data_IF_675502976774
#
_entry.id   IF_675502976774
#
_cell.length_a   1.000
_cell.length_b   1.000
_cell.length_c   1.000
_cell.angle_alpha   90.00
_cell.angle_beta   90.00
_cell.angle_gamma   90.00
#
_symmetry.space_group_name_H-M   'P 1'
#
loop_
_entity.id
_entity.type
_entity.pdbx_description
1 polymer ?
#
# COMPACT_ATOMS: atom_id res chain seq x y z
N UNK A 1 19.71 51.02 -15.91
CA UNK A 1 18.88 50.28 -14.77
C UNK A 1 17.64 50.10 -14.27
N UNK A 2 16.94 49.24 -15.10
CA UNK A 2 15.28 48.70 -14.21
C UNK A 2 15.01 47.62 -14.75
N UNK A 3 15.82 45.96 -13.97
CA UNK A 3 15.23 45.03 -14.99
C UNK A 3 13.45 44.74 -13.68
N UNK A 4 12.71 44.33 -14.36
CA UNK A 4 11.96 44.05 -13.63
C UNK A 4 11.60 42.60 -13.89
N UNK A 5 11.55 42.10 -12.75
CA UNK A 5 11.45 40.00 -12.51
C UNK A 5 9.74 39.86 -12.08
N UNK A 6 9.06 39.71 -13.02
CA UNK A 6 7.73 39.17 -12.48
C UNK A 6 7.67 37.57 -12.11
N UNK A 7 8.13 37.39 -10.79
CA UNK A 7 7.38 36.30 -10.09
C UNK A 7 5.92 35.78 -10.72
N UNK A 8 6.45 34.18 -11.37
CA UNK A 8 5.34 33.72 -11.30
C UNK A 8 4.59 33.01 -10.62
N UNK A 9 3.99 33.05 -9.69
CA UNK A 9 3.83 31.90 -8.76
C UNK A 9 3.01 30.74 -8.60
N UNK A 10 3.93 29.76 -9.24
CA UNK A 10 3.75 28.63 -9.43
C UNK A 10 1.87 27.81 -8.68
N UNK A 11 0.72 27.78 -8.61
CA UNK A 11 0.16 27.41 -8.07
C UNK A 11 0.43 25.98 -8.54
N UNK A 12 0.58 25.38 -7.09
CA UNK A 12 0.92 24.19 -6.72
C UNK A 12 -0.68 23.48 -6.43
N UNK A 13 -0.64 22.33 -7.91
CA UNK A 13 -2.35 21.62 -7.29
C UNK A 13 -1.96 20.40 -6.37
N UNK A 14 -2.44 20.77 -5.52
CA UNK A 14 -3.07 19.71 -4.38
C UNK A 14 -4.12 18.59 -5.54
N UNK A 15 -3.64 18.14 -6.04
CA UNK A 15 -4.21 16.49 -6.47
C UNK A 15 -4.86 15.95 -5.19
N UNK A 16 -5.39 16.14 -4.36
CA UNK A 16 -6.26 15.05 -3.61
C UNK A 16 -6.36 13.83 -4.31
N UNK A 17 -5.45 12.63 -4.13
CA UNK A 17 -6.06 11.55 -5.02
C UNK A 17 -6.82 10.90 -4.43
N UNK A 18 -8.06 10.71 -5.28
CA UNK A 18 -9.15 9.45 -4.75
C UNK A 18 -8.06 7.78 -4.82
N UNK A 19 -7.12 7.72 -4.18
CA UNK A 19 -6.04 6.15 -4.38
C UNK A 19 -6.53 6.30 -2.68
N UNK A 20 -5.98 4.76 -2.60
CA UNK A 20 -6.04 4.03 -1.34
C UNK A 20 -5.07 4.76 -0.22
N UNK A 21 -5.32 4.76 1.02
CA UNK A 21 -4.45 5.76 1.65
C UNK A 21 -3.68 4.73 2.54
N UNK A 22 -2.14 4.92 1.93
CA UNK A 22 -1.19 4.15 3.36
C UNK A 22 -0.68 4.55 4.49
N UNK A 23 -0.52 3.81 5.00
CA UNK A 23 0.56 4.06 6.39
C UNK A 23 1.44 3.31 7.26
N UNK A 24 1.52 3.11 8.11
CA UNK A 24 2.16 1.97 9.19
C UNK A 24 3.89 2.48 8.38
N UNK A 25 4.53 1.21 8.86
CA UNK A 25 5.71 1.05 8.43
C UNK A 25 6.36 0.39 7.11
N UNK A 26 7.74 -0.15 6.95
CA UNK A 26 8.48 -0.66 5.90
C UNK A 26 7.63 -1.79 5.60
N UNK A 27 7.33 -2.58 6.23
CA UNK A 27 6.48 -3.93 6.21
C UNK A 27 7.43 -5.47 6.37
N UNK A 28 8.18 -4.82 6.97
CA UNK A 28 9.15 -6.03 6.46
C UNK A 28 9.36 -6.94 7.90
N UNK A 29 8.35 -6.81 8.65
CA UNK A 29 7.71 -7.52 9.80
C UNK A 29 6.10 -6.93 10.25
N UNK A 30 5.51 -8.12 11.22
CA UNK A 30 4.06 -7.72 11.29
C UNK A 30 3.99 -5.94 12.33
N UNK A 31 4.96 -6.15 13.29
CA UNK A 31 5.18 -4.99 13.67
C UNK A 31 5.34 -3.19 12.85
N UNK A 32 5.48 -3.40 11.74
CA UNK A 32 5.79 -2.19 10.46
C UNK A 32 5.07 -2.82 10.19
N UNK A 33 4.19 -3.13 9.64
CA UNK A 33 3.09 -3.80 8.47
C UNK A 33 2.78 -2.34 7.86
N UNK A 34 2.53 -2.73 6.29
CA UNK A 34 1.61 -1.52 5.70
C UNK A 34 0.52 -1.10 6.10
N UNK A 35 -0.22 -0.52 6.83
CA UNK A 35 -1.49 -0.17 6.85
C UNK A 35 -2.73 0.13 5.67
N UNK A 36 -3.58 -0.43 5.37
CA UNK A 36 -4.12 0.53 4.19
C UNK A 36 -5.72 0.56 4.45
N UNK A 37 -6.03 1.70 4.43
CA UNK A 37 -7.53 2.32 4.71
C UNK A 37 -8.14 1.57 3.55
N UNK A 38 -9.01 0.23 3.47
CA UNK A 38 -10.17 -0.06 3.25
C UNK A 38 -11.70 -0.28 3.15
N UNK A 39 -12.75 -0.04 2.55
CA UNK A 39 -14.02 -0.41 2.88
C UNK A 39 -14.35 -1.64 3.39
N UNK A 40 -13.82 -2.74 2.95
CA UNK A 40 -13.65 -4.38 2.56
C UNK A 40 -12.82 -4.96 1.78
N UNK A 41 -12.82 -6.15 1.87
CA UNK A 41 -12.06 -7.05 1.46
C UNK A 41 -11.78 -6.48 -0.31
N UNK A 42 -12.09 -6.88 -1.01
CA UNK A 42 -11.98 -6.46 -2.70
C UNK A 42 -11.38 -5.36 -2.48
N UNK A 43 -11.86 -4.23 -1.98
CA UNK A 43 -11.22 -2.87 -1.85
C UNK A 43 -9.78 -2.78 -1.68
N UNK A 44 -9.81 -3.70 -0.29
CA UNK A 44 -8.14 -3.73 0.13
C UNK A 44 -7.38 -4.67 -0.26
N UNK A 45 -7.50 -5.83 -0.99
CA UNK A 45 -7.33 -6.80 -1.52
C UNK A 45 -6.50 -5.68 -2.87
N UNK A 46 -7.01 -5.48 -3.50
CA UNK A 46 -7.05 -4.10 -4.96
C UNK A 46 -5.77 -3.21 -4.44
N UNK A 47 -6.45 -2.35 -3.42
CA UNK A 47 -5.01 -1.59 -2.97
C UNK A 47 -3.52 -1.87 -2.65
N UNK A 48 -3.92 -3.09 -1.89
CA UNK A 48 -2.36 -4.18 -1.48
C UNK A 48 -1.76 -4.64 -2.76
N UNK A 49 -2.51 -5.01 -3.93
CA UNK A 49 -1.83 -5.04 -4.86
C UNK A 49 -1.09 -3.73 -6.00
N UNK A 50 -2.16 -2.62 -5.59
CA UNK A 50 -1.68 -1.24 -6.50
C UNK A 50 -0.39 -0.99 -5.44
N UNK A 51 0.08 -0.93 -4.16
CA UNK A 51 0.86 -0.37 -3.36
C UNK A 51 2.37 -1.09 -3.87
N UNK A 52 2.16 -2.40 -3.90
CA UNK A 52 3.27 -3.43 -4.74
C UNK A 52 3.77 -2.74 -6.00
N UNK A 53 2.57 -2.14 -7.06
CA UNK A 53 3.10 -1.80 -8.59
C UNK A 53 3.45 -0.56 -8.35
N UNK A 54 3.05 0.30 -7.53
CA UNK A 54 3.40 2.21 -7.28
C UNK A 54 4.58 1.86 -6.52
N UNK A 55 4.52 1.79 -5.49
CA UNK A 55 5.68 1.75 -4.31
C UNK A 55 6.99 1.02 -4.54
N UNK A 56 7.11 -0.31 -4.80
CA UNK A 56 7.82 -1.40 -4.95
C UNK A 56 8.01 -1.99 -6.60
N UNK A 57 8.42 -1.10 -7.54
CA UNK A 57 8.40 -0.81 -8.85
C UNK A 57 9.61 -2.06 -9.22
N UNK A 58 9.50 -3.40 -10.35
CA UNK A 58 10.35 -4.12 -10.55
C UNK A 58 10.14 -5.38 -9.24
N UNK A 59 9.38 -5.49 -8.31
CA UNK A 59 8.78 -6.13 -7.45
C UNK A 59 7.28 -7.05 -8.06
N UNK A 60 7.06 -8.22 -8.02
CA UNK A 60 5.87 -9.12 -8.42
C UNK A 60 5.50 -9.72 -7.16
N UNK A 61 4.61 -9.99 -6.99
CA UNK A 61 3.78 -11.31 -5.67
C UNK A 61 4.04 -12.52 -6.48
N UNK A 62 4.59 -13.40 -5.82
CA UNK A 62 5.10 -14.17 -6.07
C UNK A 62 4.51 -15.75 -5.25
N UNK A 63 4.04 -15.37 -3.93
CA UNK A 63 2.67 -16.01 -3.00
C UNK A 63 2.58 -14.87 -1.75
N UNK A 64 1.50 -15.45 -1.49
CA UNK A 64 0.84 -15.05 -0.44
C UNK A 64 0.33 -16.11 0.79
N UNK A 65 0.60 -15.18 2.17
CA UNK A 65 -0.12 -16.22 2.77
C UNK A 65 -0.32 -15.41 4.31
N UNK A 66 -1.85 -15.67 5.22
CA UNK A 66 -2.15 -15.11 5.63
C UNK A 66 -1.83 -15.64 7.44
N UNK A 67 -1.33 -14.36 8.11
CA UNK A 67 -1.14 -14.79 9.47
C UNK A 67 -1.52 -13.79 10.50
N UNK A 68 -2.09 -14.81 11.60
CA UNK A 68 -2.64 -14.41 12.74
C UNK A 68 -1.80 -14.49 14.03
N UNK A 69 -2.14 -13.40 14.36
CA UNK A 69 -1.65 -12.95 16.08
C UNK A 69 -2.66 -13.39 16.75
N UNK A 70 -3.33 -13.52 16.97
CA UNK A 70 -4.61 -12.99 17.89
C UNK A 70 -5.35 -12.15 17.71
N UNK A 71 -4.62 -10.60 18.20
CA UNK A 71 -5.41 -9.22 17.71
C UNK A 71 -5.19 -8.60 16.52
N UNK A 72 -4.21 -9.09 15.49
CA UNK A 72 -4.23 -8.85 14.49
C UNK A 72 -4.03 -9.86 13.05
N UNK A 73 -4.60 -9.40 11.68
CA UNK A 73 -4.44 -10.46 10.36
C UNK A 73 -3.56 -9.76 9.65
N UNK A 74 -2.61 -10.08 9.39
CA UNK A 74 -2.04 -10.04 8.13
C UNK A 74 -1.65 -10.35 7.08
N UNK A 75 -1.58 -9.90 5.94
CA UNK A 75 -1.73 -10.67 4.67
C UNK A 75 0.07 -10.31 4.53
N UNK A 76 0.69 -11.50 4.44
CA UNK A 76 2.45 -11.79 4.14
C UNK A 76 2.32 -12.42 2.47
N UNK A 77 2.87 -10.88 1.90
CA UNK A 77 3.17 -10.82 0.57
C UNK A 77 4.88 -11.25 0.11
N UNK A 78 5.26 -12.55 -0.52
CA UNK A 78 6.47 -13.06 -1.02
C UNK A 78 6.47 -12.31 -1.99
N UNK A 79 7.71 -11.38 -2.41
CA UNK A 79 7.47 -10.95 -3.69
C UNK A 79 9.16 -11.08 -4.60
N UNK A 80 9.31 -11.16 -5.78
CA UNK A 80 10.10 -11.49 -6.16
C UNK A 80 10.48 -10.34 -7.73
N UNK A 81 11.54 -10.03 -7.99
CA UNK A 81 12.13 -9.31 -9.13
C UNK A 81 12.94 -9.93 -10.07
N UNK A 82 13.23 -9.63 -11.12
CA UNK A 82 13.79 -10.34 -12.40
C UNK A 82 15.14 -10.56 -12.14
N UNK A 83 15.81 -10.03 -11.21
CA UNK A 83 16.89 -10.68 -11.14
C UNK A 83 16.76 -12.21 -9.86
N UNK A 84 15.67 -12.47 -10.10
CA UNK A 84 14.94 -13.47 -8.78
C UNK A 84 15.33 -13.65 -7.44
N UNK A 85 15.36 -12.20 -6.64
CA UNK A 85 15.51 -12.40 -5.47
C UNK A 85 14.55 -11.89 -5.06
N UNK A 86 14.32 -12.39 -3.60
CA UNK A 86 12.98 -12.45 -2.69
C UNK A 86 13.24 -12.23 -2.13
N UNK A 87 11.66 -10.85 -1.61
CA UNK A 87 11.84 -10.27 -0.38
C UNK A 87 10.18 -10.84 0.30
N UNK A 88 9.84 -10.14 1.87
CA UNK A 88 8.44 -10.21 2.35
C UNK A 88 8.28 -8.61 2.77
N UNK A 89 6.76 -8.68 2.25
CA UNK A 89 6.40 -7.71 3.00
C UNK A 89 5.10 -8.04 3.86
N UNK A 90 4.49 -7.17 4.74
CA UNK A 90 3.24 -7.60 5.66
C UNK A 90 2.47 -6.41 5.65
N UNK A 91 1.20 -6.73 5.19
CA UNK A 91 -0.12 -5.52 5.37
C UNK A 91 -0.71 -5.96 6.12
N UNK A 92 -1.32 -4.98 7.11
CA UNK A 92 -2.69 -5.29 8.26
C UNK A 92 -3.38 -5.47 7.64
N UNK A 93 -4.19 -6.20 7.39
CA UNK A 93 -5.41 -6.41 6.97
C UNK A 93 -6.89 -6.36 7.66
N UNK A 94 -6.53 -5.99 9.14
CA UNK A 94 -7.52 -6.53 10.15
C UNK A 94 -8.60 -5.31 9.84
N UNK A 95 -8.52 -4.49 9.63
CA UNK A 95 -9.34 -3.40 9.10
C UNK A 95 -10.21 -4.17 8.16
N UNK A 96 -10.47 -4.82 7.29
CA UNK A 96 -10.90 -4.41 6.23
C UNK A 96 -11.28 -6.42 5.90
N UNK A 97 -10.26 -7.03 6.43
CA UNK A 97 -10.94 -8.81 5.82
C UNK A 97 -11.99 -9.14 6.43
N UNK A 98 -12.79 -10.13 5.49
CA UNK A 98 -14.10 -10.43 5.63
C UNK A 98 -14.92 -9.21 5.87
N UNK A 99 -14.77 -7.96 5.36
CA UNK A 99 -15.92 -7.05 5.31
C UNK A 99 -15.94 -6.88 3.77
N UNK A 100 -17.77 -6.60 3.40
CA UNK A 100 -18.16 -6.16 2.21
C UNK A 100 -18.25 -7.45 1.18
N UNK A 101 -18.16 -7.99 1.49
CA UNK A 101 -18.52 -9.64 0.93
C UNK A 101 -19.90 -10.02 0.78
N UNK A 102 -21.11 -9.04 1.11
CA UNK A 102 -22.48 -9.25 1.16
C UNK A 102 -22.64 -10.54 1.67
N UNK A 103 -21.96 -11.48 2.58
CA UNK A 103 -22.19 -12.54 2.84
C UNK A 103 -23.35 -12.36 4.18
N UNK A 104 -24.13 -12.87 4.59
CA UNK A 104 -25.48 -12.50 5.67
C UNK A 104 -24.61 -12.82 6.95
#
# INVERSE_FOLDING_TARGET
>A
MRTTVVLAAAAMLVVTACGPRYSGGPGDRPETAIVIAASGEIDGVKAEYDYIRERLPGWQPAGQSLVNTGERLYDRLELVNAAGARKVVYSDISGWVGKGLGLP
#
